data_IF_695793478678
#
_entry.id   IF_695793478678
#
_cell.length_a   1.000
_cell.length_b   1.000
_cell.length_c   1.000
_cell.angle_alpha   90.00
_cell.angle_beta   90.00
_cell.angle_gamma   90.00
#
_symmetry.space_group_name_H-M   'P 1'
#
loop_
_entity.id
_entity.type
_entity.pdbx_description
1 polymer ?
#
# COMPACT_ATOMS: atom_id res chain seq x y z
N UNK A 1 -7.57 6.69 18.86
CA UNK A 1 -6.14 5.83 18.82
C UNK A 1 -5.02 5.91 18.13
N UNK A 2 -3.79 5.03 17.60
CA UNK A 2 -2.72 5.65 17.25
C UNK A 2 -2.76 4.40 15.92
N UNK A 3 -2.00 4.97 14.83
CA UNK A 3 -2.03 3.66 13.61
C UNK A 3 -1.40 4.15 12.91
N UNK A 4 -0.55 2.71 12.67
CA UNK A 4 0.91 3.43 11.51
C UNK A 4 0.72 2.02 10.13
N UNK A 5 0.26 2.87 9.09
CA UNK A 5 0.08 1.71 7.84
C UNK A 5 1.47 2.04 7.24
N UNK A 6 1.96 1.07 7.17
CA UNK A 6 3.53 0.58 7.05
C UNK A 6 3.56 0.10 5.40
N UNK A 7 4.01 1.01 4.18
CA UNK A 7 4.02 0.65 2.96
C UNK A 7 5.67 1.01 1.89
N UNK A 8 5.59 0.02 1.19
CA UNK A 8 6.92 0.01 0.04
C UNK A 8 7.17 1.30 -0.65
N UNK A 9 6.40 1.95 -1.29
CA UNK A 9 6.47 3.06 -2.23
C UNK A 9 5.43 3.89 -1.84
N UNK A 10 5.65 5.44 -2.74
CA UNK A 10 4.26 6.57 -2.48
C UNK A 10 3.77 6.11 -3.62
N UNK A 11 1.98 5.94 -2.93
CA UNK A 11 0.60 5.47 -3.57
C UNK A 11 -0.13 4.22 -3.27
N UNK A 12 1.08 3.84 -2.48
CA UNK A 12 0.42 2.55 -1.97
C UNK A 12 -0.50 2.73 -0.79
N UNK A 13 0.11 3.84 0.27
CA UNK A 13 -1.09 4.41 0.80
C UNK A 13 -2.45 4.73 0.69
N UNK A 14 -2.28 5.26 -0.82
CA UNK A 14 -4.07 6.19 -0.81
C UNK A 14 -4.83 4.31 -1.65
N UNK A 15 -3.62 3.76 -2.40
CA UNK A 15 -4.42 2.26 -3.39
C UNK A 15 -4.76 1.30 -2.43
N UNK A 16 -4.31 0.83 -1.14
CA UNK A 16 -4.55 -0.50 -0.32
C UNK A 16 -5.05 0.28 0.88
N UNK A 17 -4.66 1.51 1.11
CA UNK A 17 -5.15 1.86 2.91
C UNK A 17 -6.34 3.28 2.68
N UNK A 18 -5.98 4.00 1.57
CA UNK A 18 -6.70 5.41 1.58
C UNK A 18 -7.72 5.55 2.41
N UNK A 19 -8.69 4.73 2.14
CA UNK A 19 -10.20 4.99 2.96
C UNK A 19 -9.85 4.31 4.45
N UNK A 20 -9.04 3.62 4.82
CA UNK A 20 -9.00 3.36 6.29
C UNK A 20 -7.96 4.14 6.98
N UNK A 21 -7.52 4.60 6.13
CA UNK A 21 -6.33 6.22 6.26
C UNK A 21 -7.87 7.62 7.02
N UNK A 22 -8.58 7.58 5.90
CA UNK A 22 -9.20 8.81 5.88
C UNK A 22 -10.07 8.28 7.18
N UNK A 23 -10.94 7.39 7.05
CA UNK A 23 -12.34 6.97 7.94
C UNK A 23 -10.99 6.91 9.35
N UNK A 24 -10.23 6.73 9.45
CA UNK A 24 -9.56 7.02 10.71
C UNK A 24 -9.30 8.21 11.32
N UNK A 25 -8.31 9.04 10.47
CA UNK A 25 -8.32 10.20 10.60
C UNK A 25 -9.63 11.27 10.83
N UNK A 26 -10.02 11.12 10.14
CA UNK A 26 -11.59 11.74 10.43
C UNK A 26 -12.54 12.01 11.52
N UNK A 27 -12.35 10.65 12.07
CA UNK A 27 -12.56 10.22 13.51
C UNK A 27 -11.80 10.98 15.05
N UNK A 28 -10.78 11.28 14.48
CA UNK A 28 -9.37 12.04 15.32
C UNK A 28 -8.76 11.06 15.80
N UNK A 29 -8.56 9.95 15.59
CA UNK A 29 -7.62 8.85 15.77
C UNK A 29 -5.98 9.14 14.95
N UNK A 30 -4.81 9.30 15.72
CA UNK A 30 -3.68 9.96 15.02
C UNK A 30 -3.15 8.60 14.09
N UNK A 31 -3.24 9.18 13.08
CA UNK A 31 -3.10 8.20 12.05
C UNK A 31 -1.13 8.56 11.49
N UNK A 32 -0.80 7.90 11.30
CA UNK A 32 0.60 8.24 10.51
C UNK A 32 1.30 6.84 9.21
N UNK A 33 1.63 7.22 8.37
CA UNK A 33 2.05 6.59 6.96
C UNK A 33 3.62 6.35 7.43
N UNK A 34 4.25 5.14 7.17
CA UNK A 34 5.86 4.98 7.37
C UNK A 34 5.97 4.39 6.00
N UNK A 35 6.78 5.00 5.17
CA UNK A 35 7.16 4.48 3.34
C UNK A 35 8.85 3.91 3.33
N UNK A 36 9.02 2.74 2.90
CA UNK A 36 9.83 2.35 2.83
C UNK A 36 10.74 2.63 1.95
N UNK A 37 10.37 2.89 0.77
CA UNK A 37 11.30 3.89 -0.40
C UNK A 37 10.67 5.00 -0.81
N UNK A 38 11.41 5.79 -2.05
CA UNK A 38 10.61 6.81 -2.77
C UNK A 38 10.17 6.16 -4.33
N UNK A 39 10.34 4.92 -4.63
CA UNK A 39 9.51 4.53 -6.03
C UNK A 39 10.64 4.53 -6.81
N UNK A 40 11.57 4.70 -6.67
CA UNK A 40 13.00 5.53 -7.82
C UNK A 40 12.82 4.43 -8.93
N UNK A 41 12.07 3.30 -9.11
CA UNK A 41 12.09 2.67 -10.07
C UNK A 41 10.80 2.68 -11.02
N UNK A 42 9.39 3.48 -10.26
CA UNK A 42 8.33 3.53 -11.22
C UNK A 42 8.65 4.42 -12.71
N UNK A 43 7.40 3.68 -13.06
CA UNK A 43 7.12 4.18 -14.65
C UNK A 43 6.40 5.43 -14.12
N UNK A 44 5.89 6.58 -15.63
CA UNK A 44 5.87 7.82 -15.61
C UNK A 44 4.59 7.95 -16.28
N UNK A 45 3.58 8.12 -15.96
CA UNK A 45 2.43 7.98 -16.87
C UNK A 45 2.29 9.60 -17.52
N UNK A 46 2.34 10.90 -16.83
CA UNK A 46 2.34 11.68 -17.51
C UNK A 46 3.60 12.14 -18.78
N UNK A 47 3.05 12.49 -20.07
CA UNK A 47 4.09 12.53 -21.24
C UNK A 47 5.02 13.61 -20.84
N UNK A 48 4.97 14.47 -20.41
CA UNK A 48 5.90 15.68 -20.35
C UNK A 48 6.56 15.46 -18.97
N UNK A 49 6.63 14.36 -18.23
CA UNK A 49 7.62 14.31 -17.09
C UNK A 49 8.06 12.75 -17.55
N UNK A 50 7.90 12.10 -18.32
CA UNK A 50 8.09 10.68 -18.60
C UNK A 50 10.02 10.61 -19.14
N UNK A 51 10.87 12.10 -19.27
CA UNK A 51 11.90 11.73 -19.01
C UNK A 51 12.90 11.83 -17.38
N UNK A 52 11.94 11.33 -16.50
CA UNK A 52 11.91 11.10 -15.41
C UNK A 52 12.71 9.59 -14.50
N UNK A 53 11.48 9.12 -15.66
CA UNK A 53 11.56 7.73 -15.83
C UNK A 53 13.12 6.80 -16.11
N UNK A 54 13.65 6.13 -15.56
CA UNK A 54 14.59 5.14 -16.00
C UNK A 54 14.41 4.52 -17.25
N UNK A 55 15.35 4.61 -18.04
CA UNK A 55 15.36 3.35 -19.62
C UNK A 55 15.10 1.66 -18.85
N UNK A 56 13.83 1.32 -19.50
CA UNK A 56 14.15 0.12 -18.94
C UNK A 56 15.47 -0.91 -19.27
N UNK A 57 15.55 -1.53 -18.20
CA UNK A 57 16.82 -2.23 -18.04
C UNK A 57 18.13 -1.82 -17.92
N UNK A 58 18.49 -0.32 -17.70
CA UNK A 58 19.32 0.07 -17.30
C UNK A 58 19.12 0.69 -16.07
N UNK A 59 19.98 0.00 -15.39
CA UNK A 59 20.30 0.86 -13.65
C UNK A 59 21.02 2.16 -13.82
N UNK A 60 20.49 2.76 -12.65
CA UNK A 60 20.95 4.04 -12.21
C UNK A 60 22.16 3.90 -11.65
N UNK A 61 23.43 4.53 -11.63
CA UNK A 61 24.27 4.80 -11.15
C UNK A 61 24.34 5.32 -9.59
N UNK A 62 25.44 4.38 -8.88
CA UNK A 62 24.77 4.45 -7.29
C UNK A 62 24.73 6.22 -6.51
N UNK A 63 25.42 6.65 -7.13
CA UNK A 63 25.34 8.16 -6.29
C UNK A 63 24.43 8.85 -7.46
N UNK A 64 24.14 8.85 -8.43
CA UNK A 64 23.24 9.62 -9.13
C UNK A 64 21.97 10.23 -8.18
N UNK A 65 21.65 11.69 -8.44
CA UNK A 65 20.34 11.89 -7.99
C UNK A 65 19.15 11.46 -8.87
N UNK A 66 18.21 11.09 -7.75
CA UNK A 66 16.44 10.72 -8.95
C UNK A 66 15.80 11.59 -8.48
N UNK A 67 15.70 12.54 -9.82
CA UNK A 67 14.33 13.67 -9.66
C UNK A 67 13.06 13.02 -9.76
N UNK A 68 12.72 11.69 -9.75
CA UNK A 68 11.39 10.62 -10.09
C UNK A 68 11.05 10.40 -8.23
N UNK A 69 12.22 10.14 -7.42
CA UNK A 69 12.55 10.52 -5.72
C UNK A 69 11.87 11.27 -5.34
N UNK A 70 12.21 12.47 -5.73
CA UNK A 70 12.43 14.30 -4.80
C UNK A 70 11.04 14.48 -5.44
N UNK A 71 10.32 14.09 -6.83
CA UNK A 71 8.99 14.56 -6.85
C UNK A 71 7.64 13.74 -6.06
N UNK A 72 7.87 12.04 -6.06
CA UNK A 72 7.19 11.21 -5.58
C UNK A 72 7.17 11.14 -3.84
N UNK A 73 8.59 11.82 -3.44
CA UNK A 73 8.09 12.32 -2.39
C UNK A 73 7.16 13.23 -1.67
N UNK A 74 7.06 14.47 -2.75
CA UNK A 74 6.45 15.76 -2.82
C UNK A 74 4.86 15.04 -3.16
N UNK A 75 4.74 14.07 -3.77
CA UNK A 75 3.16 13.34 -3.98
C UNK A 75 2.76 12.44 -2.74
N UNK A 76 3.75 12.02 -2.25
CA UNK A 76 3.51 11.20 -1.27
C UNK A 76 2.87 12.40 0.00
N UNK A 77 3.50 13.28 0.28
CA UNK A 77 3.29 14.40 1.83
C UNK A 77 1.94 15.07 1.07
N UNK A 78 1.80 15.43 0.17
CA UNK A 78 0.20 16.06 -0.32
C UNK A 78 -0.80 14.91 -0.27
N UNK A 79 -0.78 13.48 -0.97
CA UNK A 79 -1.58 12.40 -0.62
C UNK A 79 -1.79 12.06 0.75
N UNK A 80 -0.92 12.17 1.64
CA UNK A 80 -0.79 11.85 2.80
C UNK A 80 -2.17 13.48 3.92
N UNK A 81 -1.40 13.95 3.17
CA UNK A 81 -2.14 15.58 3.68
C UNK A 81 -3.65 15.40 3.08
N UNK A 82 -3.99 15.37 1.70
CA UNK A 82 -5.52 14.56 1.95
C UNK A 82 -5.95 13.49 2.14
N UNK A 83 -5.68 12.77 2.37
CA UNK A 83 -6.24 11.73 3.17
C UNK A 83 -6.17 12.24 5.07
N UNK A 84 -5.72 13.40 5.82
CA UNK A 84 -5.62 14.24 6.86
C UNK A 84 -4.78 12.92 7.61
N UNK A 85 -4.10 12.00 7.00
CA UNK A 85 -3.32 11.69 8.14
C UNK A 85 -2.03 12.69 8.90
N UNK A 86 -1.74 12.45 10.35
CA UNK A 86 -1.11 13.44 10.98
C UNK A 86 0.24 13.41 10.32
N UNK A 87 1.20 12.47 9.62
CA UNK A 87 2.57 12.64 9.10
C UNK A 87 2.91 11.31 8.30
N UNK A 88 3.85 11.54 7.46
CA UNK A 88 4.67 10.38 6.29
C UNK A 88 5.75 11.04 6.69
N UNK A 89 6.57 9.30 7.36
CA UNK A 89 7.99 9.22 7.03
C UNK A 89 8.51 8.53 5.74
N UNK A 90 9.81 8.90 5.62
CA UNK A 90 10.40 7.82 4.60
C UNK A 90 11.42 6.85 5.45
N UNK A 91 11.08 5.36 5.32
CA UNK A 91 11.91 4.54 6.35
C UNK A 91 13.70 5.08 6.47
N UNK A 92 14.46 5.13 7.56
CA UNK A 92 15.69 5.45 7.87
C UNK A 92 16.44 6.37 6.48
N UNK A 93 15.37 7.96 6.41
CA UNK A 93 15.95 8.60 6.05
C UNK A 93 16.28 8.12 4.17
N UNK A 94 15.40 7.59 3.72
CA UNK A 94 16.03 7.40 2.07
C UNK A 94 16.54 6.13 2.30
N UNK A 95 17.36 5.72 2.52
CA UNK A 95 18.13 4.73 2.96
C UNK A 95 18.03 3.73 1.52
N UNK A 96 16.91 3.37 1.95
CA UNK A 96 16.77 2.27 1.07
C UNK A 96 15.62 2.56 -0.19
N UNK A 97 16.41 2.21 -1.71
CA UNK A 97 15.82 2.44 -2.38
C UNK A 97 14.69 1.38 -3.17
N UNK A 98 13.71 1.69 -4.02
CA UNK A 98 12.80 0.75 -4.68
C UNK A 98 13.88 -0.32 -5.07
N UNK A 99 13.42 -2.04 -5.41
CA UNK A 99 14.21 -3.20 -5.94
C UNK A 99 13.60 -2.47 -7.43
N UNK A 100 12.63 -2.40 -7.70
CA UNK A 100 11.77 -2.24 -8.82
C UNK A 100 11.04 -3.62 -8.86
N UNK A 101 10.52 -4.13 -9.87
CA UNK A 101 9.54 -5.68 -10.28
C UNK A 101 11.00 -6.80 -10.01
N UNK A 102 10.56 -7.65 -9.78
CA UNK A 102 10.71 -9.07 -9.89
C UNK A 102 12.11 -9.46 -10.62
N UNK A 103 12.89 -9.88 -10.64
CA UNK A 103 14.10 -10.17 -12.54
C UNK A 103 14.71 -9.13 -12.98
N UNK A 104 14.35 -7.55 -12.15
CA UNK A 104 14.99 -6.02 -12.90
C UNK A 104 16.13 -6.86 -12.82
N UNK A 105 17.38 -5.47 -13.04
CA UNK A 105 18.39 -5.37 -12.56
C UNK A 105 18.68 -4.06 -11.94
N UNK A 106 17.67 -3.38 -11.15
CA UNK A 106 17.45 -2.77 -10.13
C UNK A 106 17.88 -3.34 -8.84
N UNK A 107 16.93 -4.66 -8.56
CA UNK A 107 17.46 -5.64 -7.76
C UNK A 107 18.98 -5.92 -7.00
N UNK A 108 19.96 -5.32 -8.20
CA UNK A 108 21.28 -5.48 -8.07
C UNK A 108 22.20 -4.43 -7.41
N UNK A 109 21.08 -3.06 -7.31
CA UNK A 109 21.77 -1.80 -6.99
C UNK A 109 22.00 -2.31 -5.33
N UNK A 110 23.18 -1.43 -4.70
CA UNK A 110 23.61 -1.61 -3.25
C UNK A 110 22.78 -0.92 -2.50
N UNK A 111 21.77 -0.36 -2.74
CA UNK A 111 20.89 0.23 -1.76
C UNK A 111 19.33 -0.39 -2.05
N UNK A 112 19.52 -1.43 -3.03
CA UNK A 112 17.92 -2.07 -3.18
C UNK A 112 17.30 -2.53 -2.13
N UNK A 113 16.03 -2.46 -1.54
CA UNK A 113 15.52 -2.38 -0.59
C UNK A 113 15.43 -4.14 0.11
N UNK A 114 14.99 -4.87 -1.04
CA UNK A 114 15.51 -6.44 -1.02
C UNK A 114 16.45 -7.04 -0.82
N UNK A 115 17.38 -6.16 -1.35
CA UNK A 115 18.97 -6.50 -0.80
C UNK A 115 19.49 -6.28 0.26
N UNK A 116 18.72 -5.39 1.17
CA UNK A 116 18.93 -5.29 2.33
C UNK A 116 19.03 -6.59 3.24
N UNK A 117 19.12 -6.92 4.53
CA UNK A 117 18.81 -8.22 5.21
C UNK A 117 17.51 -7.44 5.82
N UNK A 118 16.50 -8.44 5.82
CA UNK A 118 15.49 -8.45 6.67
C UNK A 118 15.67 -8.07 7.97
N UNK A 119 16.99 -8.28 9.04
CA UNK A 119 16.40 -8.05 10.37
C UNK A 119 16.98 -6.86 10.85
N UNK A 120 17.30 -5.92 9.06
CA UNK A 120 18.11 -4.56 9.46
C UNK A 120 16.70 -3.80 9.24
N UNK A 121 16.05 -3.89 8.51
CA UNK A 121 14.75 -3.36 8.17
C UNK A 121 13.99 -3.35 9.01
N UNK A 122 14.03 -4.25 9.69
CA UNK A 122 12.81 -4.22 10.87
C UNK A 122 13.20 -4.29 11.86
N UNK A 123 14.52 -3.84 12.26
CA UNK A 123 15.18 -2.91 13.44
C UNK A 123 14.71 -1.67 13.03
N UNK A 124 14.93 -1.14 12.03
CA UNK A 124 14.73 0.25 11.82
C UNK A 124 13.11 0.22 11.90
N UNK A 125 12.26 -0.07 11.34
CA UNK A 125 10.79 -0.05 11.57
C UNK A 125 10.03 0.00 13.00
N UNK A 126 11.08 -1.07 14.01
CA UNK A 126 10.55 -1.40 15.33
C UNK A 126 11.14 -0.06 15.95
N UNK A 127 12.27 0.40 15.54
CA UNK A 127 12.66 1.84 15.72
C UNK A 127 11.61 2.87 15.94
N UNK A 128 10.87 2.90 14.53
CA UNK A 128 9.97 4.26 14.19
C UNK A 128 8.75 3.80 15.44
N UNK A 129 8.34 2.36 15.53
CA UNK A 129 6.93 2.10 16.36
C UNK A 129 7.10 2.08 17.39
N UNK A 130 8.29 2.00 17.88
CA UNK A 130 8.67 2.39 19.42
C UNK A 130 8.52 3.62 19.76
N UNK A 131 9.06 4.55 19.09
CA UNK A 131 8.67 6.17 18.82
C UNK A 131 7.12 6.33 19.03
N UNK A 132 6.63 5.93 17.64
CA UNK A 132 5.07 6.50 17.58
C UNK A 132 3.94 5.48 18.27
N UNK A 133 4.51 4.63 18.60
CA UNK A 133 3.70 3.83 19.89
C UNK A 133 2.30 3.33 19.51
N UNK A 134 2.27 2.72 18.32
CA UNK A 134 0.94 2.80 17.80
C UNK A 134 0.07 1.71 18.97
N UNK A 135 -1.15 1.41 18.65
CA UNK A 135 -1.89 0.12 18.64
C UNK A 135 -2.37 -0.55 17.88
N UNK A 136 -2.46 -0.16 16.95
CA UNK A 136 -2.98 -0.73 15.51
C UNK A 136 -1.25 -0.26 14.43
N UNK A 137 -1.03 -1.43 13.84
CA UNK A 137 -0.28 -1.73 12.98
C UNK A 137 -0.61 -2.37 11.46
N UNK A 138 -0.94 -1.60 9.95
CA UNK A 138 -0.97 -2.09 8.60
C UNK A 138 -0.24 -2.32 7.57
N UNK A 139 -0.58 -3.37 7.31
CA UNK A 139 0.94 -3.81 6.08
C UNK A 139 0.00 -4.80 4.99
N UNK A 140 1.17 -5.36 4.18
CA UNK A 140 0.75 -6.14 2.93
C UNK A 140 0.06 -7.61 3.85
N UNK A 141 -0.28 -8.61 2.85
CA UNK A 141 -0.59 -9.67 3.00
C UNK A 141 1.57 -10.34 3.44
N UNK A 142 1.36 -11.68 3.23
CA UNK A 142 2.29 -12.50 2.72
C UNK A 142 2.72 -12.98 1.05
N UNK A 143 2.14 -12.13 0.59
CA UNK A 143 1.84 -12.10 -0.78
C UNK A 143 2.42 -10.72 -1.33
N UNK A 144 2.51 -10.17 -0.68
CA UNK A 144 3.10 -8.15 -0.92
C UNK A 144 1.66 -8.16 -1.98
N UNK A 145 0.23 -8.26 -1.56
CA UNK A 145 -0.61 -7.84 -2.51
C UNK A 145 -0.52 -8.72 -3.94
N UNK A 146 0.38 -7.53 -4.72
CA UNK A 146 0.39 -8.60 -5.94
C UNK A 146 1.79 -9.31 -6.61
N UNK A 147 2.65 -9.50 -5.34
CA UNK A 147 3.43 -10.23 -5.56
C UNK A 147 4.84 -9.37 -6.04
N UNK A 148 4.71 -7.66 -5.69
CA UNK A 148 5.71 -6.79 -5.74
C UNK A 148 6.70 -7.22 -4.81
N UNK A 149 8.63 -7.60 -4.85
CA UNK A 149 9.38 -8.08 -4.03
C UNK A 149 9.57 -6.58 -2.70
N UNK A 150 9.15 -5.73 -2.98
CA UNK A 150 9.53 -4.69 -1.83
C UNK A 150 7.95 -5.16 -1.42
N UNK A 151 6.76 -5.51 -1.71
CA UNK A 151 5.99 -5.49 -0.71
C UNK A 151 5.98 -6.37 0.28
N UNK A 152 6.27 -7.74 -0.58
CA UNK A 152 6.83 -8.91 0.73
C UNK A 152 7.91 -8.72 1.72
N UNK A 153 8.84 -7.58 0.93
CA UNK A 153 9.68 -7.72 2.36
C UNK A 153 9.39 -6.45 3.36
N UNK A 154 8.93 -5.46 3.15
CA UNK A 154 7.39 -4.73 3.65
C UNK A 154 6.70 -5.67 4.81
N UNK A 155 6.23 -6.58 4.58
CA UNK A 155 5.26 -7.35 5.05
C UNK A 155 6.36 -8.25 6.30
N UNK A 156 7.10 -9.24 5.75
CA UNK A 156 8.17 -9.55 6.22
C UNK A 156 8.99 -8.64 7.67
N UNK A 157 9.31 -7.70 7.61
CA UNK A 157 10.00 -6.77 8.13
C UNK A 157 9.05 -6.07 9.37
N UNK A 158 8.17 -5.80 8.53
CA UNK A 158 6.82 -5.06 9.63
C UNK A 158 6.91 -5.98 10.69
N UNK A 159 6.10 -7.25 10.42
CA UNK A 159 5.90 -8.37 11.01
C UNK A 159 6.68 -9.09 12.06
N UNK A 160 8.19 -8.84 11.84
CA UNK A 160 9.47 -9.28 12.58
C UNK A 160 9.74 -8.17 13.51
N UNK A 161 9.07 -6.63 13.44
CA UNK A 161 9.44 -5.88 14.24
C UNK A 161 8.25 -5.80 14.93
N UNK A 162 7.52 -6.26 14.46
CA UNK A 162 5.81 -5.60 15.72
C UNK A 162 5.87 -7.15 16.63
N UNK A 163 6.84 -8.07 16.37
CA UNK A 163 6.82 -9.15 17.04
C UNK A 163 7.89 -9.02 18.03
N UNK A 164 8.85 -8.31 17.84
CA UNK A 164 10.04 -7.99 18.35
C UNK A 164 9.38 -6.86 19.95
N UNK A 165 8.24 -6.25 19.17
CA UNK A 165 7.72 -5.39 20.49
C UNK A 165 7.70 -6.11 21.69
N UNK A 166 7.51 -5.53 23.07
CA UNK A 166 7.54 -6.25 24.49
C UNK A 166 5.86 -5.63 24.69
N UNK A 167 5.33 -5.18 23.72
CA UNK A 167 3.51 -4.98 23.74
C UNK A 167 3.55 -4.94 22.38
N UNK A 168 3.31 -5.54 21.37
CA UNK A 168 2.75 -5.68 20.30
C UNK A 168 1.80 -5.08 20.13
N UNK A 169 1.27 -4.18 19.16
CA UNK A 169 -0.01 -3.23 18.63
C UNK A 169 -0.63 -4.60 17.90
N UNK A 170 -1.99 -4.43 17.75
CA UNK A 170 -2.38 -5.63 16.54
C UNK A 170 -2.17 -5.37 15.26
N UNK A 171 -2.08 -6.43 14.87
CA UNK A 171 -0.97 -6.43 13.31
C UNK A 171 -2.39 -7.15 12.39
N UNK A 172 -2.55 -6.44 11.48
CA UNK A 172 -3.22 -6.57 10.39
C UNK A 172 -2.91 -6.56 9.32
N UNK A 173 -3.26 -7.15 8.15
CA UNK A 173 -2.79 -7.03 6.51
C UNK A 173 -4.10 -6.74 5.68
N UNK A 174 -4.03 -5.48 4.62
CA UNK A 174 -4.95 -5.75 3.75
C UNK A 174 -5.18 -6.99 2.98
N UNK A 175 -6.36 -7.04 2.44
CA UNK A 175 -6.63 -7.94 1.07
C UNK A 175 -7.50 -7.96 0.77
N UNK A 176 -8.12 -8.55 -0.45
CA UNK A 176 -9.19 -8.24 -1.32
C UNK A 176 -10.57 -9.38 -0.72
N UNK A 177 -11.96 -9.28 -0.66
CA UNK A 177 -12.08 -10.85 -0.50
C UNK A 177 -12.97 -11.06 -1.60
N UNK A 178 -12.82 -12.62 -1.87
CA UNK A 178 -13.70 -13.02 -3.47
C UNK A 178 -14.59 -12.18 -4.43
N UNK A 179 -15.77 -12.63 -3.22
CA UNK A 179 -16.98 -11.63 -3.25
C UNK A 179 -16.59 -10.10 -3.72
N UNK A 180 -16.13 -9.44 -3.36
CA UNK A 180 -15.77 -8.11 -3.67
C UNK A 180 -15.06 -8.07 -4.44
N UNK A 181 -14.09 -8.44 -5.10
CA UNK A 181 -12.95 -8.52 -6.06
C UNK A 181 -14.07 -9.33 -7.59
N UNK A 182 -14.96 -9.72 -7.11
CA UNK A 182 -15.95 -10.27 -8.35
C UNK A 182 -17.14 -9.18 -8.94
N UNK A 183 -17.51 -8.57 -7.60
CA UNK A 183 -18.46 -7.60 -7.54
C UNK A 183 -17.63 -5.95 -8.29
N UNK A 184 -16.24 -6.21 -8.66
CA UNK A 184 -15.98 -4.92 -8.60
C UNK A 184 -15.48 -5.07 -10.27
N UNK A 185 -15.12 -6.48 -10.61
CA UNK A 185 -14.81 -6.47 -12.29
C UNK A 185 -16.41 -6.74 -12.39
N UNK A 186 -16.97 -7.50 -12.07
CA UNK A 186 -18.94 -7.00 -13.15
C UNK A 186 -19.21 -5.12 -13.07
N UNK A 187 -18.91 -4.41 -11.84
CA UNK A 187 -19.24 -3.63 -12.03
C UNK A 187 -18.19 -2.35 -12.93
N UNK A 188 -16.79 -2.86 -13.13
CA UNK A 188 -16.23 -2.32 -13.99
C UNK A 188 -16.81 -2.48 -15.58
N UNK A 189 -16.56 -3.54 -15.66
CA UNK A 189 -17.44 -3.95 -16.99
C UNK A 189 -18.86 -3.30 -17.55
N UNK A 190 -19.27 -2.83 -16.87
CA UNK A 190 -20.39 -1.79 -17.15
C UNK A 190 -20.33 -0.38 -16.58
N UNK A 191 -19.27 0.09 -16.38
CA UNK A 191 -19.33 1.38 -15.86
C UNK A 191 -17.49 1.96 -16.29
N UNK A 192 -17.01 1.26 -17.38
CA UNK A 192 -16.02 1.41 -17.70
C UNK A 192 -16.00 1.85 -19.57
N UNK A 193 -16.01 3.23 -19.55
CA UNK A 193 -15.91 3.52 -20.83
C UNK A 193 -14.81 4.35 -21.62
N UNK A 194 -13.65 4.69 -20.81
CA UNK A 194 -12.62 5.38 -21.73
C UNK A 194 -11.84 4.89 -21.82
N UNK A 195 -11.64 5.49 -23.34
CA UNK A 195 -10.80 4.90 -24.29
C UNK A 195 -9.26 4.34 -23.88
N UNK A 196 -8.37 3.25 -24.19
CA UNK A 196 -7.04 2.70 -23.38
C UNK A 196 -6.97 2.05 -22.66
N UNK A 197 -8.53 2.34 -21.76
CA UNK A 197 -8.54 1.69 -20.02
C UNK A 197 -9.12 0.34 -20.72
N UNK A 198 -7.79 -0.94 -20.01
CA UNK A 198 -8.56 -2.21 -19.91
C UNK A 198 -9.25 -2.79 -18.71
N UNK A 199 -10.12 -3.90 -19.17
CA UNK A 199 -10.85 -3.83 -18.12
C UNK A 199 -10.64 -5.55 -17.84
N UNK A 200 -10.40 -5.81 -16.47
CA UNK A 200 -9.98 -6.92 -16.08
C UNK A 200 -10.99 -8.11 -16.85
N UNK A 201 -10.52 -9.13 -17.23
CA UNK A 201 -11.77 -10.35 -17.86
C UNK A 201 -12.51 -10.86 -16.24
N UNK A 202 -13.97 -10.97 -16.20
CA UNK A 202 -14.00 -12.12 -15.49
C UNK A 202 -13.61 -13.22 -15.05
N UNK A 203 -13.20 -13.89 -16.15
CA UNK A 203 -12.47 -15.18 -15.79
C UNK A 203 -10.91 -15.47 -15.70
N UNK A 204 -10.20 -13.73 -15.70
CA UNK A 204 -8.85 -13.35 -15.44
C UNK A 204 -8.15 -14.13 -13.77
N UNK A 205 -7.26 -15.01 -13.54
CA UNK A 205 -6.62 -15.10 -12.33
C UNK A 205 -6.76 -13.87 -11.54
N UNK A 206 -7.26 -14.09 -10.18
CA UNK A 206 -7.37 -12.77 -9.18
C UNK A 206 -5.69 -12.69 -8.73
N UNK A 207 -5.11 -11.56 -8.07
CA UNK A 207 -4.11 -11.58 -7.28
C UNK A 207 -3.91 -12.11 -6.29
N UNK A 208 -2.59 -12.53 -5.75
CA UNK A 208 -2.47 -13.29 -4.41
C UNK A 208 -3.47 -12.88 -3.27
N UNK A 209 -3.71 -11.41 -3.50
CA UNK A 209 -4.14 -11.00 -2.44
C UNK A 209 -5.82 -10.92 -2.28
N UNK A 210 -6.47 -11.70 -2.82
CA UNK A 210 -7.62 -12.30 -3.42
C UNK A 210 -7.80 -13.22 -2.23
N UNK A 211 -8.92 -12.96 -1.54
CA UNK A 211 -8.80 -14.31 -0.18
C UNK A 211 -9.91 -14.56 -0.22
N UNK A 212 -10.42 -15.85 0.55
CA UNK A 212 -11.42 -16.23 0.53
C UNK A 212 -12.51 -15.30 1.86
N UNK A 213 -13.98 -15.12 1.76
CA UNK A 213 -14.34 -14.44 2.26
C UNK A 213 -14.30 -14.03 3.54
N UNK A 214 -14.25 -16.01 4.56
CA UNK A 214 -13.90 -16.57 5.34
C UNK A 214 -12.82 -16.05 6.26
N UNK A 215 -12.02 -15.77 5.74
CA UNK A 215 -10.62 -15.52 6.09
C UNK A 215 -10.84 -13.91 6.63
N UNK A 216 -11.45 -13.22 5.92
CA UNK A 216 -11.67 -11.83 6.30
C UNK A 216 -12.11 -11.74 7.79
N UNK A 217 -11.29 -10.98 8.22
CA UNK A 217 -11.48 -10.32 9.76
C UNK A 217 -12.26 -9.03 10.48
N UNK A 218 -11.63 -8.16 9.43
CA UNK A 218 -12.43 -6.68 9.65
C UNK A 218 -12.86 -5.94 8.11
N UNK A 219 -13.62 -5.05 8.18
CA UNK A 219 -13.94 -4.44 7.08
C UNK A 219 -14.23 -2.89 7.13
N UNK A 220 -13.35 -1.92 6.87
CA UNK A 220 -13.89 -0.43 6.58
C UNK A 220 -14.55 -0.17 5.37
N UNK A 221 -15.96 0.54 5.73
CA UNK A 221 -16.55 0.88 4.33
C UNK A 221 -17.37 2.29 5.00
N UNK A 222 -16.91 3.15 4.40
CA UNK A 222 -17.12 4.67 4.44
C UNK A 222 -16.95 5.37 2.66
N UNK A 223 -18.58 5.89 2.53
CA UNK A 223 -18.78 6.21 1.06
C UNK A 223 -18.60 7.87 1.61
N UNK A 224 -18.03 8.20 2.80
CA UNK A 224 -17.82 10.11 3.22
C UNK A 224 -16.03 9.76 3.20
N UNK A 225 -15.35 8.50 3.00
CA UNK A 225 -14.39 8.73 3.10
C UNK A 225 -13.56 8.76 1.71
N UNK A 226 -14.52 8.50 0.64
CA UNK A 226 -14.38 7.67 -0.38
C UNK A 226 -13.62 9.08 -1.22
N UNK A 227 -14.01 10.24 -1.04
CA UNK A 227 -13.76 11.93 -1.83
C UNK A 227 -12.35 11.73 -1.15
N UNK A 228 -11.80 11.53 -0.17
CA UNK A 228 -10.62 12.28 0.31
C UNK A 228 -9.86 11.01 -0.32
N UNK A 229 -10.36 9.76 -0.52
CA UNK A 229 -9.10 8.63 -0.90
C UNK A 229 -8.75 9.30 -2.55
N UNK A 230 -9.78 9.25 -2.97
CA UNK A 230 -10.21 9.61 -4.19
C UNK A 230 -9.09 11.30 -4.76
N UNK A 231 -9.34 12.34 -4.08
CA UNK A 231 -7.96 13.24 -4.09
C UNK A 231 -6.59 13.27 -3.39
N UNK A 232 -6.24 12.35 -2.62
CA UNK A 232 -5.21 11.50 -2.30
C UNK A 232 -4.58 10.89 -3.57
N UNK A 233 -4.98 10.10 -4.38
CA UNK A 233 -4.84 9.45 -5.63
C UNK A 233 -4.82 10.21 -6.60
N UNK A 234 -4.88 11.36 -7.11
CA UNK A 234 -4.57 12.43 -7.57
C UNK A 234 -3.67 13.34 -7.69
N UNK A 235 -3.11 13.33 -6.04
CA UNK A 235 -1.69 13.65 -5.85
C UNK A 235 -1.02 12.61 -6.18
N UNK A 236 -0.50 11.75 -6.75
CA UNK A 236 0.45 10.82 -7.53
C UNK A 236 -0.07 10.49 -8.73
N UNK A 237 0.24 12.13 -9.35
CA UNK A 237 -0.17 12.45 -10.65
C UNK A 237 0.78 11.52 -11.75
N UNK A 238 2.30 10.95 -11.28
CA UNK A 238 3.50 10.15 -11.74
C UNK A 238 2.92 8.83 -11.84
N UNK A 239 1.73 8.30 -11.00
CA UNK A 239 1.59 6.96 -11.10
C UNK A 239 -0.07 6.73 -10.98
N UNK A 240 -0.72 7.41 -10.55
CA UNK A 240 -1.98 7.11 -11.05
C UNK A 240 -2.97 7.89 -12.04
N UNK A 241 -3.66 7.21 -12.83
CA UNK A 241 -5.19 8.43 -13.59
C UNK A 241 -6.22 7.99 -12.96
N UNK A 242 -6.94 9.29 -12.28
CA UNK A 242 -8.30 8.87 -11.52
C UNK A 242 -9.48 9.31 -12.59
N UNK A 243 -10.33 8.53 -12.70
CA UNK A 243 -11.54 8.57 -13.68
C UNK A 243 -13.18 8.63 -12.92
N UNK A 244 -13.95 8.37 -13.27
CA UNK A 244 -15.09 8.82 -12.31
C UNK A 244 -15.67 7.47 -11.61
N UNK A 245 -15.19 6.88 -10.16
CA UNK A 245 -15.45 5.80 -9.80
C UNK A 245 -14.32 4.72 -9.83
N UNK A 246 -13.82 4.74 -10.72
CA UNK A 246 -12.31 3.80 -10.60
C UNK A 246 -11.14 4.46 -11.18
N UNK A 247 -9.67 3.98 -11.04
CA UNK A 247 -8.35 4.44 -11.30
C UNK A 247 -7.70 3.69 -12.44
N UNK A 248 -6.73 3.96 -13.02
CA UNK A 248 -5.63 2.82 -13.60
C UNK A 248 -4.12 3.38 -13.34
N UNK A 249 -3.42 2.80 -13.33
CA UNK A 249 -2.14 2.81 -13.05
C UNK A 249 -1.31 2.92 -14.59
N UNK A 250 0.21 2.67 -14.83
CA UNK A 250 0.66 2.77 -16.07
C UNK A 250 0.07 1.67 -16.69
N UNK A 251 0.01 0.55 -16.57
CA UNK A 251 -0.62 -0.39 -17.34
C UNK A 251 -1.68 -0.56 -17.88
N UNK A 252 -2.73 0.87 -17.30
CA UNK A 252 -4.23 0.97 -17.88
C UNK A 252 -5.11 0.14 -17.70
N UNK A 253 -5.13 -0.75 -16.47
CA UNK A 253 -5.96 -1.85 -15.99
C UNK A 253 -6.79 -1.24 -15.10
N UNK A 254 -8.25 -0.90 -15.01
CA UNK A 254 -9.28 -0.64 -14.09
C UNK A 254 -9.03 -1.00 -12.68
N UNK A 255 -8.85 -0.52 -11.77
CA UNK A 255 -9.40 -0.63 -10.39
C UNK A 255 -10.72 0.39 -9.81
N UNK A 256 -11.90 -0.40 -9.27
CA UNK A 256 -12.55 0.04 -8.73
C UNK A 256 -12.90 0.75 -7.56
N UNK A 257 -12.90 2.25 -7.25
CA UNK A 257 -13.23 2.79 -6.00
C UNK A 257 -14.49 3.30 -5.41
N UNK A 258 -14.27 1.12 -4.36
CA UNK A 258 -15.55 0.83 -3.62
C UNK A 258 -16.07 1.45 -2.80
N UNK A 259 -15.50 2.33 -2.16
CA UNK A 259 -15.61 3.14 -0.84
C UNK A 259 -15.69 2.19 0.39
N UNK A 260 -14.88 0.71 0.60
CA UNK A 260 -14.38 -0.62 0.89
C UNK A 260 -13.16 -1.19 0.93
N UNK A 261 -12.50 -1.29 2.16
CA UNK A 261 -11.47 -2.33 2.69
C UNK A 261 -11.47 -3.40 3.49
N UNK A 262 -10.92 -4.29 2.86
CA UNK A 262 -11.00 -5.42 4.13
C UNK A 262 -9.15 -5.96 4.71
N UNK A 263 -9.47 -6.21 6.35
CA UNK A 263 -8.38 -6.70 6.93
C UNK A 263 -8.30 -8.07 7.70
N UNK A 264 -7.36 -8.54 7.69
CA UNK A 264 -7.02 -10.25 8.05
C UNK A 264 -5.80 -9.63 9.47
N UNK A 265 -6.21 -9.84 10.48
CA UNK A 265 -5.68 -9.81 12.12
C UNK A 265 -4.55 -10.95 12.19
N UNK A 266 -3.24 -10.23 12.17
CA UNK A 266 -2.56 -12.04 12.24
C UNK A 266 -1.66 -11.60 13.69
N UNK A 267 -1.38 -12.97 14.12
CA UNK A 267 -0.54 -12.72 15.12
C UNK A 267 1.06 -12.91 14.66
N UNK A 268 1.45 -11.48 15.08
CA UNK A 268 3.04 -11.62 14.45
C UNK A 268 3.88 -12.30 14.49
N UNK A 269 3.91 -13.19 15.53
CA UNK A 269 4.70 -14.19 16.18
C UNK A 269 4.57 -15.65 14.66
N UNK A 270 3.20 -16.10 14.74
CA UNK A 270 3.31 -16.95 13.75
C UNK A 270 2.82 -16.85 12.36
N UNK A 271 2.52 -15.59 12.52
CA UNK A 271 1.70 -15.41 10.91
C UNK A 271 0.93 -15.71 10.86
N UNK A 272 0.04 -16.40 11.66
CA UNK A 272 -1.43 -17.02 10.86
C UNK A 272 -2.55 -16.20 11.57
N UNK A 273 -3.44 -15.99 10.18
CA UNK A 273 -4.67 -15.77 11.16
C UNK A 273 -5.48 -15.57 12.10
N UNK A 274 -5.97 -14.71 13.01
CA UNK A 274 -6.39 -15.14 13.87
C UNK A 274 -7.74 -14.79 13.58
N UNK A 275 -8.53 -16.01 14.67
CA UNK A 275 -9.71 -16.26 14.26
C UNK A 275 -10.79 -14.77 14.40
N UNK A 276 -11.36 -14.72 13.11
CA UNK A 276 -12.61 -13.70 13.35
C UNK A 276 -13.56 -13.92 14.28
N UNK A 277 -14.03 -12.61 14.86
CA UNK A 277 -15.17 -12.71 16.24
C UNK A 277 -16.52 -13.36 15.31
N UNK A 278 -16.03 -14.87 15.67
CA UNK A 278 -17.34 -15.86 15.09
C UNK A 278 -18.84 -14.91 15.69
N UNK A 279 -19.06 -14.63 14.51
CA UNK A 279 -21.08 -14.66 13.91
C UNK A 279 -21.52 -13.45 12.88
N UNK A 280 -20.93 -13.77 11.66
CA UNK A 280 -21.44 -12.95 10.76
C UNK A 280 -21.81 -11.54 10.69
N UNK A 281 -20.90 -11.56 11.40
CA UNK A 281 -20.54 -9.48 11.65
C UNK A 281 -19.04 -9.29 11.61
N UNK A 282 -18.81 -8.64 10.44
CA UNK A 282 -17.57 -7.80 10.12
C UNK A 282 -17.62 -6.69 10.62
N UNK A 283 -16.29 -6.71 11.80
CA UNK A 283 -15.92 -5.68 12.39
C UNK A 283 -16.02 -3.98 11.92
N UNK A 284 -16.43 -3.34 11.80
CA UNK A 284 -16.70 -1.63 11.38
C UNK A 284 -15.39 -1.00 11.95
N UNK A 285 -14.19 -0.89 10.88
CA UNK A 285 -12.94 -0.08 11.62
C UNK A 285 -12.25 -1.69 11.56
N UNK A 286 -10.77 -0.53 12.41
CA UNK A 286 -9.71 -1.96 12.52
C UNK A 286 -9.45 -1.52 14.19
N UNK A 287 -10.92 -1.50 14.94
CA UNK A 287 -11.13 -1.46 16.20
C UNK A 287 -11.16 -3.09 16.58
N UNK A 288 -10.87 -3.55 17.36
CA UNK A 288 -10.99 -4.54 18.30
C UNK A 288 -12.06 -4.94 18.91
#
# INVERSE_FOLDING_TARGET
MRLVFVHAHPDDESLWTGLAIAHHAARGDEVQVLTCTLGEEGEVIPAELRHLELPPGMPRPVDAPDPLADLRRDELHSAVKELGARSVTVLADGRYRDSGMAGTPSAQHPRAFTGAQTARVSHDIAAYLREMRPQIVVTYDAHGGYGHPDHIRTHEATRAAVASLAEPPAFYTVVTPRSWAVEDRTWLAEHTTAPGVVVPSPDEAFLPSVVEDDVVTHVVIDADALEQQTAALRRHRTQVNVFDGYYTLSNAVATRLAAREAFVRLDPLSGAALPGVSTGLRHTGLVA
#
